data_IF_473730107428
#
_entry.id   IF_473730107428
#
_cell.length_a   1.000
_cell.length_b   1.000
_cell.length_c   1.000
_cell.angle_alpha   90.00
_cell.angle_beta   90.00
_cell.angle_gamma   90.00
#
_symmetry.space_group_name_H-M   'P 1'
#
loop_
_entity.id
_entity.type
_entity.pdbx_description
1 polymer ?
#
# COMPACT_ATOMS: atom_id res chain seq x y z
N UNK A 1 -36.21 -45.53 2.57
CA UNK A 1 -36.37 -46.47 1.37
C UNK A 1 -35.20 -45.92 0.38
N UNK A 2 -34.38 -46.14 0.20
CA UNK A 2 -33.32 -46.35 -1.15
C UNK A 2 -34.41 -46.71 -2.16
N UNK A 3 -33.96 -46.11 -3.53
CA UNK A 3 -32.61 -47.28 -4.43
C UNK A 3 -31.89 -46.09 -4.46
N UNK A 4 -30.38 -46.62 -4.63
CA UNK A 4 -29.60 -47.12 -4.83
C UNK A 4 -28.84 -47.61 -6.26
N UNK A 5 -28.06 -46.99 -7.06
CA UNK A 5 -27.36 -47.49 -7.70
C UNK A 5 -25.86 -47.51 -7.62
N UNK A 6 -25.67 -48.51 -7.77
CA UNK A 6 -23.74 -48.69 -7.65
C UNK A 6 -22.77 -48.44 -8.60
N UNK A 7 -21.77 -47.93 -8.81
CA UNK A 7 -20.57 -48.86 -9.74
C UNK A 7 -19.60 -48.50 -9.29
N UNK A 8 -18.69 -49.32 -9.54
CA UNK A 8 -17.49 -49.89 -9.23
C UNK A 8 -16.12 -49.18 -9.37
N UNK A 9 -15.55 -49.26 -8.53
CA UNK A 9 -14.01 -48.36 -8.41
C UNK A 9 -13.20 -49.63 -9.26
N UNK A 10 -12.09 -48.73 -9.81
CA UNK A 10 -11.07 -49.44 -10.09
C UNK A 10 -9.45 -48.13 -10.15
N UNK A 11 -8.67 -48.69 -9.24
CA UNK A 11 -7.33 -48.13 -8.86
C UNK A 11 -7.69 -47.38 -7.90
N UNK A 12 -7.42 -47.06 -6.69
CA UNK A 12 -7.15 -47.16 -5.93
C UNK A 12 -5.54 -46.48 -5.34
N UNK A 13 -5.89 -45.49 -4.04
CA UNK A 13 -5.03 -45.33 -3.66
C UNK A 13 -5.61 -44.56 -2.36
N UNK A 14 -5.63 -44.90 -1.46
CA UNK A 14 -6.18 -44.06 -0.03
C UNK A 14 -5.43 -43.05 1.08
N UNK A 15 -5.79 -42.22 1.46
CA UNK A 15 -5.38 -41.32 2.36
C UNK A 15 -6.64 -41.03 3.50
N UNK A 16 -6.98 -41.75 4.44
CA UNK A 16 -8.11 -41.48 5.36
C UNK A 16 -7.54 -40.51 6.98
N UNK A 17 -8.96 -39.66 7.17
CA UNK A 17 -8.28 -38.40 7.85
C UNK A 17 -9.22 -39.22 9.12
N UNK A 18 -8.47 -38.75 10.65
CA UNK A 18 -9.37 -38.93 12.18
C UNK A 18 -9.60 -40.02 12.54
N UNK A 19 -9.87 -40.01 14.04
CA UNK A 19 -10.32 -38.68 14.96
C UNK A 19 -9.47 -38.51 15.80
N UNK A 20 -9.83 -37.81 16.92
CA UNK A 20 -9.51 -36.92 18.23
C UNK A 20 -9.28 -37.97 19.12
N UNK A 21 -8.37 -37.95 20.31
CA UNK A 21 -8.70 -38.04 21.65
C UNK A 21 -8.85 -37.08 22.48
N UNK A 22 -9.45 -36.94 23.42
CA UNK A 22 -9.43 -35.92 24.98
C UNK A 22 -8.63 -36.40 26.38
N UNK A 23 -8.15 -35.59 27.03
CA UNK A 23 -7.95 -35.57 28.12
C UNK A 23 -8.06 -36.83 29.39
N UNK A 24 -6.72 -36.56 30.46
CA UNK A 24 -6.63 -37.51 31.93
C UNK A 24 -5.91 -36.85 32.48
N UNK A 25 -5.65 -36.85 33.40
CA UNK A 25 -5.31 -36.26 34.98
C UNK A 25 -4.38 -36.90 35.55
N UNK A 26 -3.00 -36.18 36.30
CA UNK A 26 -2.66 -35.87 37.86
C UNK A 26 -1.24 -36.04 38.21
N UNK A 27 -1.09 -34.76 39.12
CA UNK A 27 -0.53 -34.32 39.87
C UNK A 27 1.33 -33.85 39.87
N UNK A 28 1.50 -32.86 39.77
CA UNK A 28 2.27 -32.03 40.99
C UNK A 28 3.54 -32.45 41.32
N UNK A 29 4.64 -32.08 41.31
CA UNK A 29 4.95 -30.09 41.96
C UNK A 29 6.29 -29.66 41.74
N UNK A 30 6.76 -28.30 41.11
CA UNK A 30 7.60 -27.52 41.58
C UNK A 30 8.54 -27.41 40.22
N UNK A 31 8.31 -26.26 39.67
CA UNK A 31 9.61 -24.98 39.56
C UNK A 31 11.01 -24.77 38.51
N UNK A 32 10.38 -24.31 37.66
CA UNK A 32 11.68 -22.98 37.44
C UNK A 32 12.81 -23.76 36.46
N UNK A 33 12.70 -23.74 34.96
CA UNK A 33 13.03 -22.83 33.80
C UNK A 33 14.37 -22.74 33.17
N UNK A 34 14.53 -22.91 31.87
CA UNK A 34 14.15 -22.77 30.68
C UNK A 34 14.96 -23.52 29.75
N UNK A 35 14.67 -24.12 29.22
CA UNK A 35 14.85 -24.78 27.44
C UNK A 35 13.56 -24.32 26.40
N UNK A 36 14.43 -23.72 25.35
CA UNK A 36 13.54 -23.86 24.30
C UNK A 36 14.55 -24.12 23.38
N UNK A 37 13.74 -24.98 22.68
CA UNK A 37 14.50 -25.65 21.71
C UNK A 37 13.29 -25.26 20.29
N UNK A 38 13.82 -24.17 19.54
CA UNK A 38 13.15 -24.26 17.94
C UNK A 38 14.11 -25.21 17.13
N UNK A 39 12.80 -25.89 16.60
CA UNK A 39 13.04 -26.98 15.25
C UNK A 39 12.04 -26.02 14.07
N UNK A 40 13.05 -25.78 13.03
CA UNK A 40 12.36 -25.61 12.05
C UNK A 40 13.13 -26.45 11.14
N UNK A 41 12.26 -26.95 10.52
CA UNK A 41 12.37 -28.39 9.15
C UNK A 41 11.97 -27.89 8.47
N UNK A 42 13.02 -27.15 7.40
CA UNK A 42 12.79 -27.09 5.78
C UNK A 42 13.34 -27.80 4.69
N UNK A 43 12.65 -28.65 4.01
CA UNK A 43 13.17 -29.67 3.01
C UNK A 43 13.38 -28.78 2.15
N UNK A 44 14.58 -28.82 1.44
CA UNK A 44 15.24 -28.39 -0.11
C UNK A 44 15.40 -29.59 -0.57
N UNK A 45 14.82 -29.72 -1.71
CA UNK A 45 15.04 -30.94 -3.07
C UNK A 45 16.14 -30.23 -3.42
N UNK A 46 17.67 -30.83 -3.69
CA UNK A 46 18.25 -30.65 -4.62
C UNK A 46 18.24 -31.10 -5.78
N UNK A 47 18.22 -30.79 -7.01
CA UNK A 47 18.61 -31.37 -8.11
C UNK A 47 19.72 -31.70 -8.93
N UNK A 48 20.26 -33.16 -8.73
CA UNK A 48 21.90 -32.95 -9.06
C UNK A 48 21.84 -32.67 -10.57
N UNK A 49 23.00 -31.74 -11.06
CA UNK A 49 23.50 -32.05 -12.03
C UNK A 49 25.33 -32.12 -11.74
N UNK A 50 25.55 -33.57 -12.63
CA UNK A 50 27.22 -33.57 -12.72
C UNK A 50 27.63 -32.07 -14.03
N UNK A 51 28.29 -31.85 -13.46
CA UNK A 51 30.10 -31.89 -14.66
C UNK A 51 31.17 -31.40 -14.04
N UNK A 52 32.13 -31.95 -14.14
CA UNK A 52 33.78 -31.86 -13.65
C UNK A 52 34.47 -30.51 -14.05
N UNK A 53 35.64 -30.42 -13.06
CA UNK A 53 35.95 -28.92 -12.99
C UNK A 53 37.43 -28.55 -13.51
N UNK A 54 37.35 -26.96 -13.73
CA UNK A 54 38.73 -26.38 -14.31
C UNK A 54 39.08 -25.48 -13.11
N UNK A 55 40.63 -25.64 -12.55
CA UNK A 55 41.24 -25.16 -11.54
C UNK A 55 41.51 -23.37 -12.53
N UNK A 56 41.50 -21.93 -11.57
CA UNK A 56 42.33 -21.20 -11.74
C UNK A 56 42.39 -20.80 -9.84
N UNK A 57 43.59 -20.51 -9.64
CA UNK A 57 44.35 -20.04 -8.97
C UNK A 57 43.84 -18.37 -8.69
N UNK A 58 43.71 -17.79 -7.88
CA UNK A 58 43.96 -16.71 -7.32
C UNK A 58 44.19 -16.30 -6.08
N UNK A 59 45.64 -15.99 -6.40
CA UNK A 59 46.33 -15.30 -4.96
C UNK A 59 45.87 -13.91 -4.61
N UNK A 60 44.95 -13.55 -3.50
CA UNK A 60 45.42 -12.80 -2.44
C UNK A 60 46.58 -12.39 -1.71
N UNK A 61 47.00 -11.43 -2.11
CA UNK A 61 48.12 -10.55 -1.35
C UNK A 61 47.06 -9.95 -0.26
N UNK A 62 47.26 -9.67 1.59
CA UNK A 62 46.96 -8.97 2.38
C UNK A 62 48.11 -7.90 2.62
N UNK A 63 48.08 -6.98 2.39
CA UNK A 63 49.23 -6.03 3.00
C UNK A 63 48.83 -5.52 5.06
N UNK A 64 49.79 -5.79 6.02
CA UNK A 64 50.09 -5.70 7.20
C UNK A 64 49.89 -4.24 7.15
N UNK A 65 49.10 -3.57 7.90
CA UNK A 65 48.45 -2.60 8.92
C UNK A 65 48.58 -3.05 10.46
N UNK A 66 50.19 -2.37 10.98
CA UNK A 66 50.51 -2.57 13.20
C UNK A 66 49.83 -0.81 13.28
N UNK A 67 49.33 -0.25 14.51
CA UNK A 67 49.83 0.68 14.92
C UNK A 67 48.51 1.34 15.60
N UNK A 68 47.63 1.63 16.39
CA UNK A 68 48.20 1.76 17.71
C UNK A 68 46.98 1.48 18.62
N UNK A 69 47.12 0.84 19.64
CA UNK A 69 46.47 1.51 20.95
C UNK A 69 47.18 0.73 22.30
N UNK A 70 46.64 1.73 23.42
CA UNK A 70 47.41 2.54 24.48
C UNK A 70 47.11 1.45 25.70
N UNK A 71 48.09 1.46 26.36
CA UNK A 71 48.59 0.77 27.40
C UNK A 71 47.30 1.40 28.54
N UNK A 72 46.82 0.57 29.47
CA UNK A 72 46.11 1.09 30.62
C UNK A 72 46.83 0.03 31.79
N UNK A 73 47.49 0.94 32.63
CA UNK A 73 47.65 -0.33 33.47
C UNK A 73 46.62 -0.26 35.05
N UNK A 74 46.07 -1.50 35.30
CA UNK A 74 45.43 -1.15 36.64
C UNK A 74 46.53 -2.25 37.83
N UNK A 75 46.54 -1.92 38.95
CA UNK A 75 47.42 -2.76 39.73
C UNK A 75 46.33 -3.84 40.73
N UNK A 76 46.60 -4.93 41.08
CA UNK A 76 47.09 -5.52 42.53
C UNK A 76 45.85 -5.97 43.10
N UNK A 77 45.46 -7.30 44.21
CA UNK A 77 46.65 -8.30 44.30
C UNK A 77 46.00 -10.02 44.68
N UNK A 78 46.48 -10.92 44.68
CA UNK A 78 46.56 -11.45 45.42
C UNK A 78 46.00 -12.94 45.70
N UNK A 79 46.26 -14.08 44.54
CA UNK A 79 46.55 -15.26 45.46
C UNK A 79 47.74 -16.62 44.83
N UNK A 80 48.94 -16.73 45.90
CA UNK A 80 49.56 -17.84 46.19
C UNK A 80 48.60 -19.32 45.97
N UNK A 81 48.97 -19.98 44.83
CA UNK A 81 49.25 -21.55 45.53
C UNK A 81 49.95 -22.17 44.16
N UNK A 82 51.44 -22.31 44.37
CA UNK A 82 51.90 -23.24 43.37
C UNK A 82 51.59 -25.37 43.79
N UNK A 83 50.79 -25.76 42.75
CA UNK A 83 50.83 -27.20 43.39
C UNK A 83 51.54 -27.93 41.87
N UNK A 84 52.64 -28.32 41.79
CA UNK A 84 53.06 -29.20 40.99
C UNK A 84 51.87 -30.55 40.29
N UNK A 85 51.88 -30.09 38.91
CA UNK A 85 51.56 -30.81 38.62
C UNK A 85 52.22 -32.15 37.48
N UNK A 86 52.25 -33.18 38.20
CA UNK A 86 52.95 -34.76 37.95
C UNK A 86 52.21 -35.50 36.37
N UNK A 87 52.74 -35.43 35.56
CA UNK A 87 52.51 -36.12 34.04
C UNK A 87 52.69 -37.49 34.75
N UNK A 88 51.43 -37.81 35.11
CA UNK A 88 51.62 -39.92 34.61
C UNK A 88 51.13 -40.24 33.66
N UNK A 89 51.75 -40.81 33.04
CA UNK A 89 51.82 -40.73 31.76
C UNK A 89 50.85 -42.54 32.03
N UNK A 90 49.45 -42.68 31.77
CA UNK A 90 48.88 -43.89 31.76
C UNK A 90 48.23 -44.09 30.18
N UNK A 91 48.35 -44.80 29.41
CA UNK A 91 48.25 -44.64 28.14
C UNK A 91 46.66 -46.11 27.70
N UNK A 92 45.62 -45.42 28.50
CA UNK A 92 44.94 -45.81 27.63
C UNK A 92 44.34 -45.36 26.21
N UNK A 93 44.14 -46.62 24.86
CA UNK A 93 43.82 -46.31 23.56
C UNK A 93 42.11 -46.63 23.35
N UNK A 94 41.87 -45.29 23.52
CA UNK A 94 40.90 -45.09 22.90
C UNK A 94 40.69 -44.20 21.74
N UNK A 95 40.39 -45.09 20.59
CA UNK A 95 40.51 -44.45 19.24
C UNK A 95 39.51 -43.36 19.07
N UNK A 96 39.01 -42.14 19.52
CA UNK A 96 38.60 -41.03 19.41
C UNK A 96 38.81 -40.60 18.47
N UNK A 97 38.15 -40.21 17.06
CA UNK A 97 37.85 -39.16 16.22
C UNK A 97 38.48 -37.98 16.44
N UNK A 98 39.63 -37.49 16.92
CA UNK A 98 39.99 -36.20 17.04
C UNK A 98 40.43 -35.79 16.05
N UNK A 99 38.92 -34.49 16.03
CA UNK A 99 39.36 -33.21 15.30
C UNK A 99 40.83 -32.40 16.07
N UNK A 100 41.72 -32.53 15.03
CA UNK A 100 42.89 -31.39 15.52
C UNK A 100 42.00 -30.57 16.40
N UNK A 101 42.69 -29.96 17.27
CA UNK A 101 42.60 -28.72 18.20
C UNK A 101 42.48 -27.42 17.47
N UNK A 102 43.75 -27.18 16.18
CA UNK A 102 43.47 -26.27 15.19
C UNK A 102 42.47 -26.52 14.12
N UNK A 103 41.51 -27.56 13.54
CA UNK A 103 40.66 -26.94 13.25
C UNK A 103 39.27 -26.92 13.32
N UNK A 104 38.85 -26.97 14.97
CA UNK A 104 38.81 -26.26 15.84
C UNK A 104 38.38 -24.76 15.82
N UNK A 105 39.70 -24.66 16.37
CA UNK A 105 40.17 -23.02 16.39
C UNK A 105 39.70 -22.33 14.62
N UNK A 106 39.94 -22.94 13.77
CA UNK A 106 39.88 -22.45 12.43
C UNK A 106 38.45 -22.33 12.24
N UNK A 107 37.52 -23.20 12.46
CA UNK A 107 36.20 -23.29 12.67
C UNK A 107 35.41 -22.11 13.38
N UNK A 108 36.18 -21.98 14.61
CA UNK A 108 35.55 -20.60 15.28
C UNK A 108 36.00 -19.42 15.22
N UNK A 109 37.11 -19.17 14.22
CA UNK A 109 37.44 -17.74 14.08
C UNK A 109 36.65 -17.47 12.66
N UNK A 110 36.66 -18.99 11.74
CA UNK A 110 35.52 -18.44 10.59
C UNK A 110 33.93 -17.96 10.96
N UNK A 111 33.68 -18.86 12.22
CA UNK A 111 32.12 -18.20 12.81
C UNK A 111 31.96 -16.88 13.11
N UNK A 112 32.95 -16.77 14.14
CA UNK A 112 32.76 -15.71 14.35
C UNK A 112 33.23 -13.97 13.52
N UNK A 113 34.24 -14.59 12.43
CA UNK A 113 34.21 -13.64 11.08
C UNK A 113 33.07 -13.51 10.43
N UNK A 114 32.23 -14.39 10.14
CA UNK A 114 30.87 -14.40 9.98
C UNK A 114 29.85 -13.41 10.18
N UNK A 115 29.88 -13.66 11.38
CA UNK A 115 29.06 -13.08 12.40
C UNK A 115 29.43 -11.60 12.67
N UNK A 116 30.86 -11.52 12.76
CA UNK A 116 31.55 -10.11 12.64
C UNK A 116 30.87 -9.33 10.95
N UNK A 117 31.22 -10.53 10.36
CA UNK A 117 30.88 -9.32 8.52
C UNK A 117 29.04 -8.92 8.75
N UNK A 118 28.60 -9.86 9.16
CA UNK A 118 26.93 -9.61 9.68
C UNK A 118 26.48 -9.06 10.22
N UNK A 119 27.12 -8.47 11.58
CA UNK A 119 26.73 -7.38 12.50
C UNK A 119 27.32 -5.95 11.49
N UNK A 120 28.39 -5.99 10.72
CA UNK A 120 28.68 -4.72 10.32
C UNK A 120 27.60 -4.28 8.75
N UNK A 121 27.38 -5.54 8.20
CA UNK A 121 26.88 -5.34 7.12
C UNK A 121 25.43 -4.70 7.83
N UNK A 122 25.09 -5.36 8.77
CA UNK A 122 23.25 -4.51 9.05
C UNK A 122 23.53 -3.50 9.89
N UNK A 123 24.71 -2.91 10.43
CA UNK A 123 25.14 -1.39 11.08
C UNK A 123 24.80 -0.37 9.31
N UNK A 124 25.72 -1.02 8.42
CA UNK A 124 26.00 -0.42 7.00
C UNK A 124 24.94 0.17 6.63
N UNK A 125 23.55 -1.01 6.44
CA UNK A 125 21.86 -1.43 5.87
C UNK A 125 21.74 -0.09 7.03
N UNK A 126 21.85 -0.05 8.07
CA UNK A 126 21.01 1.06 8.85
C UNK A 126 21.38 2.09 8.73
N UNK A 127 22.54 2.49 8.86
CA UNK A 127 22.85 4.23 8.81
C UNK A 127 22.39 4.47 7.08
N UNK A 128 22.71 3.67 5.85
CA UNK A 128 21.96 3.98 5.08
C UNK A 128 20.66 4.35 4.73
N UNK A 129 19.76 3.49 5.58
CA UNK A 129 18.29 4.04 5.63
C UNK A 129 18.00 5.05 6.42
N UNK A 130 18.59 5.49 7.53
CA UNK A 130 18.97 6.26 8.40
C UNK A 130 19.03 7.77 7.38
N UNK A 131 20.08 8.02 6.36
CA UNK A 131 20.17 8.89 5.80
C UNK A 131 18.94 8.84 4.69
N UNK A 132 18.23 8.09 4.34
CA UNK A 132 17.99 8.07 3.33
C UNK A 132 15.89 8.57 3.93
N UNK A 133 16.15 8.46 5.10
CA UNK A 133 15.01 8.83 6.03
C UNK A 133 14.81 10.27 6.38
N UNK A 134 16.34 10.68 6.83
CA UNK A 134 16.50 12.44 6.76
C UNK A 134 16.57 12.77 5.49
N UNK A 135 17.03 12.50 4.14
CA UNK A 135 16.59 12.99 2.78
C UNK A 135 15.20 13.15 3.02
N UNK A 136 14.14 12.73 3.42
CA UNK A 136 12.72 12.07 2.36
C UNK A 136 12.16 13.07 3.82
N UNK A 137 12.66 13.33 4.98
CA UNK A 137 12.28 14.02 5.55
C UNK A 137 12.54 15.77 5.41
N UNK A 138 13.60 15.78 4.97
CA UNK A 138 13.52 17.19 4.44
C UNK A 138 13.07 17.50 3.10
N UNK A 139 12.96 16.94 1.70
CA UNK A 139 12.17 16.50 1.00
C UNK A 139 10.73 16.94 1.10
N UNK A 140 10.12 16.16 2.17
CA UNK A 140 8.63 16.25 2.53
C UNK A 140 8.02 17.00 3.67
N UNK A 141 9.57 18.16 4.22
CA UNK A 141 9.18 19.06 4.97
C UNK A 141 8.04 18.34 6.36
N UNK A 142 9.23 17.41 6.51
CA UNK A 142 8.43 16.66 8.14
C UNK A 142 9.17 17.29 9.24
N UNK A 143 8.46 17.24 9.92
CA UNK A 143 8.99 18.05 11.34
C UNK A 143 8.40 16.82 12.43
N UNK A 144 8.87 16.40 13.52
CA UNK A 144 8.10 15.87 14.10
C UNK A 144 8.28 16.25 16.01
N UNK A 145 7.04 15.94 16.86
CA UNK A 145 7.12 16.68 18.01
C UNK A 145 8.32 16.51 19.02
N UNK A 146 8.97 15.20 18.80
CA UNK A 146 10.03 14.79 19.90
C UNK A 146 10.73 13.65 18.95
N UNK A 147 12.09 13.43 19.92
CA UNK A 147 12.83 12.05 19.21
C UNK A 147 12.17 10.92 19.61
N UNK A 148 10.99 10.74 20.69
CA UNK A 148 10.16 9.58 20.23
C UNK A 148 9.13 9.28 18.82
N UNK A 149 8.72 10.11 18.80
CA UNK A 149 7.89 10.26 17.29
C UNK A 149 8.69 10.29 16.58
N UNK A 150 10.14 11.05 15.89
CA UNK A 150 11.14 10.30 15.38
C UNK A 150 11.39 9.22 15.08
N UNK A 151 12.04 8.80 16.23
CA UNK A 151 12.15 7.31 16.21
C UNK A 151 11.17 6.18 15.69
N UNK A 152 9.65 6.64 16.03
CA UNK A 152 8.65 5.38 15.90
C UNK A 152 8.80 5.94 14.17
N UNK A 153 8.42 6.85 13.85
CA UNK A 153 8.29 7.13 12.68
C UNK A 153 9.46 6.78 11.57
N UNK A 154 10.58 6.69 11.63
CA UNK A 154 11.86 5.76 11.04
C UNK A 154 11.59 4.60 10.98
N UNK A 155 10.82 3.71 11.98
CA UNK A 155 10.69 2.15 12.15
C UNK A 155 10.00 2.10 10.89
N UNK A 156 8.71 2.75 11.08
CA UNK A 156 7.78 2.68 9.72
C UNK A 156 8.34 2.77 8.26
N UNK A 157 8.85 4.15 8.39
CA UNK A 157 9.46 4.62 6.88
C UNK A 157 10.69 3.10 6.65
N UNK A 158 11.15 2.72 7.75
CA UNK A 158 11.93 1.53 6.97
C UNK A 158 11.33 0.49 6.80
N UNK A 159 10.02 -0.38 7.58
CA UNK A 159 9.30 -0.99 6.84
C UNK A 159 8.44 -0.46 5.68
N UNK A 160 8.00 0.66 5.23
CA UNK A 160 7.43 0.84 4.12
C UNK A 160 8.35 0.71 3.17
N UNK A 161 9.56 1.04 3.68
CA UNK A 161 10.99 0.72 2.19
C UNK A 161 10.72 -0.55 1.99
N UNK A 162 11.13 -1.83 3.33
CA UNK A 162 11.34 -2.90 2.55
C UNK A 162 10.25 -3.42 1.83
N UNK A 163 9.33 -3.13 2.46
CA UNK A 163 7.78 -3.31 1.44
C UNK A 163 8.03 -2.88 -0.10
N UNK A 164 8.30 -1.51 -0.07
CA UNK A 164 8.15 -1.17 -1.50
C UNK A 164 9.47 -1.71 -2.66
N UNK A 165 10.29 -1.79 -1.74
CA UNK A 165 11.63 -2.66 -2.55
C UNK A 165 11.15 -4.12 -2.60
N UNK A 166 10.69 -5.24 -1.92
CA UNK A 166 10.55 -6.00 -1.94
C UNK A 166 9.44 -6.30 -3.30
N UNK A 167 7.65 -5.32 -3.31
CA UNK A 167 7.27 -5.12 -4.24
C UNK A 167 8.19 -5.33 -5.47
N UNK A 168 8.88 -4.18 -5.63
CA UNK A 168 9.31 -3.68 -7.05
C UNK A 168 10.57 -4.44 -7.28
N UNK A 169 11.10 -5.68 -6.17
CA UNK A 169 12.07 -6.78 -6.90
C UNK A 169 11.33 -8.58 -7.32
N UNK A 170 9.94 -7.90 -7.44
CA UNK A 170 8.97 -9.28 -7.95
C UNK A 170 9.44 -9.43 -9.64
N UNK A 171 9.61 -8.44 -10.11
CA UNK A 171 9.81 -8.59 -11.44
C UNK A 171 8.71 -8.29 -12.11
N UNK A 172 8.70 -8.03 -13.33
CA UNK A 172 7.41 -7.94 -14.33
C UNK A 172 6.00 -7.08 -14.40
N UNK A 173 5.66 -6.47 -13.40
CA UNK A 173 4.60 -5.80 -12.80
C UNK A 173 4.58 -4.49 -13.32
N UNK A 174 3.54 -4.51 -13.90
CA UNK A 174 3.06 -3.15 -15.13
C UNK A 174 2.91 -2.03 -14.24
N UNK A 175 3.06 -1.68 -13.03
CA UNK A 175 3.17 -0.90 -12.13
C UNK A 175 4.45 -0.77 -11.19
N UNK A 176 4.57 0.50 -10.43
CA UNK A 176 6.23 0.63 -9.59
C UNK A 176 5.43 1.48 -9.02
N UNK A 177 6.27 0.82 -7.43
CA UNK A 177 6.13 1.65 -5.84
C UNK A 177 6.38 2.47 -5.78
N UNK A 178 7.00 3.52 -4.88
CA UNK A 178 7.73 4.36 -4.26
C UNK A 178 7.72 5.34 -3.23
N UNK A 179 8.98 5.16 -2.37
CA UNK A 179 8.90 6.56 -1.14
C UNK A 179 8.17 7.49 -1.56
N UNK A 180 6.61 7.50 -1.37
CA UNK A 180 6.22 8.93 -1.73
C UNK A 180 6.11 9.52 0.02
N UNK A 181 5.57 10.77 0.36
CA UNK A 181 4.78 11.36 1.59
C UNK A 181 4.48 10.49 2.60
N UNK A 182 3.89 9.41 1.99
CA UNK A 182 2.76 8.45 2.86
C UNK A 182 3.89 7.80 3.86
N UNK A 183 5.28 7.35 3.46
CA UNK A 183 5.92 6.39 3.98
C UNK A 183 6.34 6.72 5.40
N UNK A 184 5.92 7.59 5.75
CA UNK A 184 6.31 7.86 7.87
C UNK A 184 4.67 6.75 8.46
N UNK A 185 3.38 6.73 7.42
CA UNK A 185 2.64 6.36 8.23
C UNK A 185 2.28 4.68 7.62
N UNK A 186 1.76 4.08 8.97
CA UNK A 186 1.28 2.50 8.91
C UNK A 186 -0.32 2.50 8.16
N UNK A 187 -0.47 1.62 7.06
CA UNK A 187 -1.38 1.40 6.44
C UNK A 187 -2.77 1.45 7.14
N UNK A 188 -2.97 1.54 8.49
CA UNK A 188 -4.09 1.97 9.29
C UNK A 188 -4.22 3.63 9.78
N UNK A 189 -2.94 3.94 10.05
CA UNK A 189 -3.03 5.38 9.87
C UNK A 189 -3.24 6.37 8.49
N UNK A 190 -3.11 5.56 7.32
CA UNK A 190 -3.30 6.30 6.27
C UNK A 190 -4.41 6.01 5.83
N UNK A 191 -5.24 5.12 5.89
CA UNK A 191 -6.65 4.65 5.83
C UNK A 191 -7.97 5.57 6.51
N UNK A 192 -7.29 5.69 7.88
CA UNK A 192 -8.48 6.75 8.75
C UNK A 192 -8.17 7.57 8.18
N UNK A 193 -7.56 8.52 7.63
CA UNK A 193 -7.54 10.31 7.60
C UNK A 193 -7.21 10.36 5.78
N UNK A 194 -7.26 9.33 5.21
CA UNK A 194 -7.27 9.72 3.57
C UNK A 194 -8.62 9.20 2.84
N UNK A 195 -9.24 8.18 3.27
CA UNK A 195 -10.12 7.37 2.48
C UNK A 195 -11.57 8.05 3.51
N UNK A 196 -12.12 8.72 2.63
CA UNK A 196 -13.09 9.29 3.26
C UNK A 196 -14.76 8.85 2.78
N UNK A 197 -14.93 8.29 1.64
CA UNK A 197 -15.95 8.16 0.85
C UNK A 197 -16.69 6.96 2.00
N UNK A 198 -18.24 7.39 1.69
CA UNK A 198 -19.15 6.13 2.33
C UNK A 198 -20.38 6.00 1.63
N UNK A 199 -19.92 4.23 1.85
CA UNK A 199 -21.48 3.68 1.06
C UNK A 199 -22.54 3.59 1.77
N UNK A 200 -23.50 3.99 0.71
CA UNK A 200 -24.66 4.69 1.27
C UNK A 200 -25.78 3.57 1.96
N UNK A 201 -25.97 3.93 3.20
CA UNK A 201 -26.81 2.24 3.74
C UNK A 201 -28.15 1.92 3.65
N UNK A 202 -28.26 2.68 2.76
CA UNK A 202 -30.06 2.61 1.60
C UNK A 202 -29.31 2.44 -0.06
N UNK A 203 -28.87 1.72 -0.51
CA UNK A 203 -29.12 1.37 -1.13
C UNK A 203 -30.45 2.40 -1.77
N UNK A 204 -30.37 3.61 -2.79
CA UNK A 204 -31.82 4.56 -2.91
C UNK A 204 -32.62 3.64 -3.63
N UNK A 205 -33.62 3.31 -4.02
CA UNK A 205 -34.79 2.72 -4.48
C UNK A 205 -34.88 3.81 -5.36
N UNK A 206 -33.55 3.65 -6.52
CA UNK A 206 -33.84 4.36 -7.69
C UNK A 206 -34.38 3.91 -8.75
N UNK A 207 -35.74 4.33 -8.92
CA UNK A 207 -36.69 3.90 -10.49
C UNK A 207 -35.43 3.99 -11.42
N UNK A 208 -35.51 2.75 -11.96
CA UNK A 208 -34.31 2.61 -13.58
C UNK A 208 -34.59 3.33 -14.01
N UNK A 209 -33.82 4.89 -14.30
CA UNK A 209 -33.75 6.02 -15.15
C UNK A 209 -32.75 5.52 -16.14
N UNK A 210 -33.22 5.72 -17.71
CA UNK A 210 -32.41 4.90 -18.35
C UNK A 210 -31.24 5.55 -18.75
N UNK A 211 -30.22 4.76 -18.53
CA UNK A 211 -28.78 4.99 -18.81
C UNK A 211 -28.57 5.93 -20.02
N UNK A 212 -28.64 7.68 -19.52
CA UNK A 212 -28.42 8.16 -21.18
C UNK A 212 -27.38 7.84 -22.23
N UNK A 213 -26.29 7.23 -21.64
CA UNK A 213 -25.36 6.81 -22.82
C UNK A 213 -25.68 5.57 -23.27
N UNK A 214 -26.96 4.78 -23.19
CA UNK A 214 -26.99 3.94 -23.69
C UNK A 214 -26.52 3.54 -24.87
N UNK A 215 -27.39 4.34 -25.88
CA UNK A 215 -27.42 4.68 -27.51
C UNK A 215 -25.56 4.93 -28.16
N UNK A 216 -24.77 4.86 -27.16
CA UNK A 216 -23.17 5.16 -27.54
C UNK A 216 -22.47 4.60 -28.04
N UNK A 217 -22.54 3.82 -29.33
CA UNK A 217 -22.37 2.80 -30.13
C UNK A 217 -20.48 3.24 -30.56
N UNK A 218 -19.99 3.80 -30.17
CA UNK A 218 -18.46 4.41 -31.07
C UNK A 218 -17.97 5.07 -29.53
N UNK A 219 -16.98 4.64 -28.80
CA UNK A 219 -16.27 6.07 -28.24
C UNK A 219 -14.50 5.84 -28.75
N UNK A 220 -14.21 7.15 -28.62
CA UNK A 220 -12.65 6.44 -29.28
C UNK A 220 -11.55 5.98 -28.18
N UNK A 221 -10.79 5.37 -29.07
CA UNK A 221 -9.71 4.40 -28.13
C UNK A 221 -9.50 4.67 -27.39
N UNK A 222 -9.14 5.96 -26.87
CA UNK A 222 -8.18 7.00 -25.79
C UNK A 222 -9.00 8.26 -25.69
N UNK A 223 -9.62 8.53 -24.29
CA UNK A 223 -9.85 9.77 -23.59
C UNK A 223 -8.99 10.25 -22.87
N UNK A 224 -8.89 11.84 -22.40
CA UNK A 224 -7.89 12.50 -21.81
C UNK A 224 -8.61 13.42 -21.59
N UNK A 225 -9.34 14.30 -20.41
CA UNK A 225 -10.22 15.11 -20.36
C UNK A 225 -8.90 16.28 -20.07
N UNK A 226 -7.73 16.08 -19.70
CA UNK A 226 -6.71 17.17 -19.42
C UNK A 226 -6.36 18.07 -20.85
N UNK A 227 -6.58 17.18 -21.18
CA UNK A 227 -5.91 17.74 -22.84
C UNK A 227 -7.22 18.66 -23.42
N UNK A 228 -8.35 17.75 -23.58
CA UNK A 228 -9.48 19.13 -23.67
C UNK A 228 -9.78 20.31 -22.73
N UNK A 229 -8.83 20.40 -21.61
CA UNK A 229 -9.35 21.55 -21.11
C UNK A 229 -10.07 21.35 -19.74
N UNK A 230 -10.48 20.06 -19.85
CA UNK A 230 -12.21 19.56 -18.52
C UNK A 230 -11.36 19.61 -17.60
N UNK A 231 -10.13 19.72 -16.78
CA UNK A 231 -9.61 19.03 -15.89
C UNK A 231 -8.68 19.85 -15.18
N UNK A 232 -9.13 20.53 -13.76
CA UNK A 232 -7.93 21.66 -13.11
C UNK A 232 -6.99 20.53 -12.33
N UNK A 233 -6.05 21.37 -12.02
CA UNK A 233 -4.80 21.14 -11.51
C UNK A 233 -5.29 19.80 -9.94
N UNK A 234 -4.19 19.22 -10.10
CA UNK A 234 -4.28 18.31 -8.65
C UNK A 234 -4.69 19.01 -7.21
N UNK A 235 -5.25 18.88 -6.42
CA UNK A 235 -5.65 19.21 -5.15
C UNK A 235 -5.05 18.48 -4.53
N UNK A 236 -5.06 18.66 -2.57
CA UNK A 236 -4.61 17.99 -1.17
C UNK A 236 -5.61 17.98 -0.36
N UNK A 237 -5.97 16.94 -0.36
CA UNK A 237 -7.61 16.73 0.74
C UNK A 237 -6.62 16.96 1.87
N UNK A 238 -5.03 16.74 2.38
CA UNK A 238 -4.87 16.65 3.60
C UNK A 238 -5.50 15.55 4.72
N UNK A 239 -5.34 16.24 6.05
CA UNK A 239 -5.96 15.10 6.95
C UNK A 239 -7.30 14.79 6.81
N UNK A 240 -8.35 15.49 6.26
CA UNK A 240 -9.69 15.30 6.18
C UNK A 240 -10.36 14.19 5.21
N UNK A 241 -10.96 13.32 5.71
CA UNK A 241 -11.67 12.34 4.73
C UNK A 241 -12.92 12.95 3.94
N UNK A 242 -12.44 13.76 3.17
CA UNK A 242 -13.14 14.71 1.88
C UNK A 242 -12.96 14.09 0.59
N UNK A 243 -12.65 12.84 0.43
CA UNK A 243 -12.17 12.39 -0.98
C UNK A 243 -13.68 12.15 -1.80
N UNK A 244 -14.22 12.33 -1.13
CA UNK A 244 -16.40 12.66 -1.93
C UNK A 244 -16.43 14.10 -2.45
N UNK A 245 -16.19 15.07 -1.51
CA UNK A 245 -16.11 16.48 -2.27
C UNK A 245 -15.17 16.69 -3.34
N UNK A 246 -13.97 16.06 -3.02
CA UNK A 246 -13.08 16.53 -4.05
C UNK A 246 -13.90 15.66 -5.67
N UNK A 247 -13.99 14.25 -5.32
CA UNK A 247 -14.35 13.86 -6.26
C UNK A 247 -15.77 14.35 -7.33
N UNK A 248 -16.91 14.99 -6.39
CA UNK A 248 -18.03 15.28 -6.69
C UNK A 248 -17.82 17.38 -7.72
N UNK A 249 -16.70 17.78 -6.69
CA UNK A 249 -16.20 18.86 -7.41
C UNK A 249 -15.49 18.94 -8.97
N UNK A 250 -14.68 17.95 -8.84
CA UNK A 250 -13.81 17.53 -10.37
C UNK A 250 -14.57 17.13 -10.89
N UNK A 251 -16.02 16.52 -10.97
CA UNK A 251 -16.48 15.94 -12.22
C UNK A 251 -17.73 17.24 -12.62
N UNK A 252 -17.74 18.22 -11.63
CA UNK A 252 -18.60 19.31 -11.69
C UNK A 252 -17.73 20.43 -12.34
N UNK A 253 -16.65 20.60 -12.52
CA UNK A 253 -15.81 21.47 -13.45
C UNK A 253 -15.60 20.66 -14.20
N UNK A 254 -15.61 19.54 -14.63
CA UNK A 254 -15.46 19.42 -16.00
C UNK A 254 -16.52 19.73 -16.98
N UNK A 255 -17.90 19.09 -16.23
CA UNK A 255 -18.92 19.48 -16.98
C UNK A 255 -19.46 20.69 -17.23
N UNK A 256 -19.24 21.60 -16.22
CA UNK A 256 -19.31 23.31 -16.37
C UNK A 256 -18.49 23.59 -17.53
N UNK A 257 -17.04 23.14 -17.70
CA UNK A 257 -16.18 23.38 -18.65
C UNK A 257 -16.68 23.08 -19.90
N UNK A 258 -17.28 21.56 -20.33
CA UNK A 258 -17.83 21.29 -21.40
C UNK A 258 -19.03 21.97 -21.58
N UNK A 259 -19.91 22.73 -21.04
CA UNK A 259 -21.48 23.39 -21.40
C UNK A 259 -21.14 24.58 -21.52
N UNK A 260 -19.75 25.53 -20.50
CA UNK A 260 -19.73 26.88 -20.74
C UNK A 260 -18.52 27.36 -21.51
N UNK A 261 -17.61 26.42 -21.83
CA UNK A 261 -16.27 26.59 -22.10
C UNK A 261 -15.26 26.87 -21.01
N UNK A 262 -15.90 27.43 -19.75
CA UNK A 262 -15.08 27.65 -19.02
C UNK A 262 -14.74 26.75 -17.78
N UNK A 263 -13.02 26.17 -17.70
CA UNK A 263 -12.43 25.54 -16.62
C UNK A 263 -12.03 27.15 -15.51
N UNK A 264 -13.28 26.45 -14.47
CA UNK A 264 -13.40 27.49 -13.35
C UNK A 264 -13.24 26.31 -11.89
N UNK A 265 -12.00 26.52 -11.28
CA UNK A 265 -11.40 25.90 -9.60
C UNK A 265 -12.52 25.83 -8.67
N UNK A 266 -13.52 24.90 -8.38
CA UNK A 266 -14.75 24.77 -7.24
C UNK A 266 -14.54 24.45 -5.86
N UNK A 267 -15.03 25.12 -5.28
CA UNK A 267 -14.53 24.75 -3.72
C UNK A 267 -15.37 23.48 -3.04
N UNK A 268 -14.28 22.36 -2.51
CA UNK A 268 -14.24 21.17 -2.26
C UNK A 268 -15.07 21.71 -0.66
N UNK A 269 -14.33 22.45 0.09
CA UNK A 269 -14.60 23.11 1.25
C UNK A 269 -16.45 23.56 1.79
N UNK A 270 -16.68 24.08 0.96
CA UNK A 270 -18.40 24.21 0.84
C UNK A 270 -19.02 22.86 0.84
N UNK A 271 -19.27 22.34 0.46
CA UNK A 271 -19.52 20.56 0.59
C UNK A 271 -19.22 20.17 1.90
N UNK A 272 -17.82 19.99 1.81
CA UNK A 272 -17.18 19.42 3.35
C UNK A 272 -18.01 20.35 4.51
N UNK A 273 -18.34 22.12 4.36
CA UNK A 273 -19.10 22.83 5.68
C UNK A 273 -20.43 22.55 5.55
N UNK A 274 -20.87 22.62 4.46
CA UNK A 274 -22.39 22.58 4.47
C UNK A 274 -23.28 21.44 3.95
N UNK A 275 -22.66 20.73 3.34
CA UNK A 275 -23.01 19.30 3.00
C UNK A 275 -23.43 18.28 3.98
N UNK A 276 -24.12 18.48 5.36
CA UNK A 276 -24.29 18.13 6.25
C UNK A 276 -25.23 17.22 6.71
N UNK A 277 -26.27 17.04 5.91
CA UNK A 277 -27.43 16.03 5.61
C UNK A 277 -27.32 15.10 5.13
N UNK A 278 -27.58 13.81 5.73
CA UNK A 278 -27.58 12.76 5.11
C UNK A 278 -26.56 11.47 5.38
N UNK A 279 -25.72 11.20 4.68
CA UNK A 279 -24.53 10.38 4.72
C UNK A 279 -22.94 11.23 4.86
N UNK A 280 -23.50 12.72 4.77
CA UNK A 280 -21.88 13.83 4.28
C UNK A 280 -21.67 14.05 5.35
N UNK A 281 -20.89 13.84 6.06
CA UNK A 281 -20.34 14.42 7.31
C UNK A 281 -19.13 15.04 7.47
N UNK A 282 -18.91 15.73 6.01
CA UNK A 282 -17.43 16.73 6.19
C UNK A 282 -16.17 16.14 6.41
N UNK A 283 -15.37 16.18 7.01
CA UNK A 283 -14.16 15.06 7.10
C UNK A 283 -14.32 14.18 7.36
N UNK A 284 -15.31 13.52 8.35
CA UNK A 284 -15.62 12.19 8.85
C UNK A 284 -16.29 11.11 7.30
N UNK A 285 -16.16 11.79 6.27
CA UNK A 285 -16.72 10.96 4.86
C UNK A 285 -18.32 11.57 5.00
N UNK A 286 -18.24 11.16 3.28
CA UNK A 286 -19.56 11.57 2.46
C UNK A 286 -19.57 10.65 1.31
N UNK A 287 -20.61 10.89 0.21
CA UNK A 287 -20.84 10.24 -0.75
C UNK A 287 -21.05 11.31 -2.18
N UNK A 288 -20.30 10.96 -3.60
CA UNK A 288 -20.43 12.04 -4.39
C UNK A 288 -22.30 12.77 -4.75
N UNK A 289 -23.18 11.51 -5.01
CA UNK A 289 -24.64 11.87 -5.43
C UNK A 289 -24.79 12.83 -3.96
N UNK A 290 -25.09 12.97 -2.76
CA UNK A 290 -24.77 13.74 -1.61
C UNK A 290 -24.17 15.18 -2.00
N UNK A 291 -23.34 15.12 -2.71
CA UNK A 291 -22.51 16.55 -2.80
C UNK A 291 -23.28 16.91 -4.36
N UNK A 292 -23.32 16.28 -5.36
CA UNK A 292 -24.43 16.85 -6.55
C UNK A 292 -25.94 17.35 -6.43
N UNK A 293 -26.77 16.71 -5.60
CA UNK A 293 -27.57 16.29 -4.86
C UNK A 293 -27.70 18.23 -3.71
N UNK A 294 -26.61 17.99 -3.13
CA UNK A 294 -26.61 19.68 -2.45
C UNK A 294 -26.14 20.67 -3.16
N UNK A 295 -25.41 20.76 -4.62
CA UNK A 295 -24.74 21.88 -5.75
C UNK A 295 -26.63 21.99 -6.11
N UNK A 296 -26.93 20.81 -6.78
CA UNK A 296 -28.96 21.20 -7.40
C UNK A 296 -29.75 21.79 -6.26
N UNK A 297 -29.97 21.57 -4.93
CA UNK A 297 -30.23 22.05 -4.22
C UNK A 297 -29.82 23.44 -3.55
N UNK A 298 -28.76 23.87 -3.18
CA UNK A 298 -28.28 25.22 -3.27
C UNK A 298 -27.92 26.15 -4.45
N UNK A 299 -28.40 25.36 -5.58
CA UNK A 299 -28.61 26.28 -7.28
C UNK A 299 -27.28 26.46 -7.23
N UNK A 300 -26.24 25.94 -6.95
CA UNK A 300 -24.73 26.10 -7.50
C UNK A 300 -23.86 25.66 -6.59
N UNK A 301 -22.23 26.07 -6.51
CA UNK A 301 -21.42 26.07 -5.82
C UNK A 301 -20.62 27.03 -6.19
N UNK A 302 -19.48 27.50 -5.27
CA UNK A 302 -18.54 28.40 -5.21
C UNK A 302 -17.43 28.47 -5.82
N UNK A 303 -16.48 29.04 -5.84
CA UNK A 303 -15.33 29.11 -6.84
C UNK A 303 -14.12 28.37 -5.06
N UNK A 304 -13.22 27.89 -5.48
CA UNK A 304 -11.98 27.63 -4.48
C UNK A 304 -11.59 29.08 -3.86
N UNK A 305 -11.52 29.93 -4.79
CA UNK A 305 -10.62 31.15 -4.29
C UNK A 305 -11.77 32.02 -3.03
N UNK A 306 -12.76 31.87 -3.48
CA UNK A 306 -14.27 32.64 -2.51
C UNK A 306 -13.94 31.81 -1.45
N UNK A 307 -13.89 30.36 -1.41
CA UNK A 307 -14.21 29.17 0.12
C UNK A 307 -13.31 28.54 -0.19
N UNK A 308 -11.93 28.85 0.66
CA UNK A 308 -10.79 27.79 0.16
C UNK A 308 -11.26 26.58 1.18
N UNK A 309 -10.08 25.78 0.33
CA UNK A 309 -10.23 24.93 1.47
C UNK A 309 -9.45 24.54 2.78
N UNK A 310 -9.27 23.95 3.68
CA UNK A 310 -8.64 24.18 4.83
C UNK A 310 -8.85 22.90 5.62
N UNK A 311 -8.89 21.74 4.90
CA UNK A 311 -8.37 20.53 5.42
C UNK A 311 -9.25 20.17 6.96
N UNK A 312 -10.33 21.05 7.39
CA UNK A 312 -11.26 20.84 8.27
C UNK A 312 -12.87 21.05 8.49
N UNK A 313 -13.12 20.36 9.50
CA UNK A 313 -14.52 20.51 9.50
C UNK A 313 -15.25 22.01 9.95
N UNK A 314 -15.36 22.72 9.07
CA UNK A 314 -15.86 24.09 9.77
C UNK A 314 -17.60 24.90 9.18
N UNK A 315 -18.29 25.34 10.40
CA UNK A 315 -19.31 25.85 10.03
C UNK A 315 -19.94 26.78 8.63
N UNK A 316 -20.55 26.23 8.02
CA UNK A 316 -21.15 26.30 6.72
C UNK A 316 -20.99 28.25 6.96
N UNK A 317 -20.35 28.69 5.69
CA UNK A 317 -20.19 29.87 5.45
C UNK A 317 -21.58 30.98 5.01
N UNK A 318 -22.76 30.54 5.33
CA UNK A 318 -24.02 31.13 4.21
C UNK A 318 -23.66 32.47 3.62
N UNK A 319 -22.33 33.28 3.73
CA UNK A 319 -22.36 34.33 2.42
C UNK A 319 -21.87 33.89 1.99
N UNK A 320 -20.79 33.03 2.01
CA UNK A 320 -19.93 32.57 0.93
C UNK A 320 -20.61 31.53 -0.30
N UNK A 321 -21.51 30.71 0.49
CA UNK A 321 -22.49 29.63 0.11
C UNK A 321 -23.70 30.42 -0.90
N UNK A 322 -24.21 31.58 -0.78
CA UNK A 322 -25.07 32.32 -1.91
C UNK A 322 -24.33 32.25 -2.51
N UNK A 323 -23.04 32.94 -3.37
CA UNK A 323 -22.20 33.04 -4.30
C UNK A 323 -22.15 31.62 -4.83
N UNK A 324 -22.73 31.61 -6.39
CA UNK A 324 -22.42 30.33 -7.21
C UNK A 324 -21.63 30.63 -8.52
N UNK A 325 -20.62 30.29 -8.70
CA UNK A 325 -19.64 30.28 -9.99
C UNK A 325 -19.89 29.37 -11.10
N UNK A 326 -20.61 28.02 -10.81
CA UNK A 326 -20.99 26.80 -11.24
C UNK A 326 -22.29 26.66 -10.74
N UNK A 327 -22.83 25.47 -11.74
CA UNK A 327 -24.44 25.50 -11.27
C UNK A 327 -24.73 23.85 -12.43
N UNK A 328 -25.73 22.89 -11.43
CA UNK A 328 -25.43 21.71 -12.11
C UNK A 328 -27.18 21.26 -11.97
N UNK A 329 -27.99 20.84 -12.79
CA UNK A 329 -29.49 20.29 -12.65
C UNK A 329 -29.26 19.23 -12.24
N UNK A 330 -28.95 18.54 -12.07
CA UNK A 330 -28.68 17.02 -11.60
C UNK A 330 -27.56 16.09 -11.62
N UNK A 331 -28.00 15.05 -11.49
CA UNK A 331 -26.79 14.03 -11.64
C UNK A 331 -27.29 12.48 -12.36
N UNK A 332 -26.72 11.53 -12.62
CA UNK A 332 -26.89 10.05 -13.13
C UNK A 332 -26.69 9.25 -12.82
N UNK A 333 -26.62 7.85 -12.26
CA UNK A 333 -25.31 7.04 -11.80
C UNK A 333 -25.22 6.25 -13.44
N UNK A 334 -23.86 5.35 -13.47
CA UNK A 334 -23.30 4.72 -14.53
C UNK A 334 -24.75 3.35 -13.90
N UNK A 335 -24.62 2.46 -14.41
CA UNK A 335 -24.41 1.15 -14.49
C UNK A 335 -24.23 0.41 -13.40
N UNK A 336 -24.58 -0.50 -12.67
CA UNK A 336 -23.51 -0.66 -11.62
C UNK A 336 -22.79 -2.03 -12.22
N UNK A 337 -21.58 -2.48 -12.22
CA UNK A 337 -20.92 -3.22 -12.19
C UNK A 337 -20.59 -3.63 -14.02
N UNK A 338 -20.28 -2.58 -14.76
CA UNK A 338 -20.58 -2.26 -15.68
C UNK A 338 -19.33 -1.29 -16.20
N UNK A 339 -18.17 -1.85 -16.64
CA UNK A 339 -16.72 -1.30 -16.74
C UNK A 339 -17.46 -0.43 -18.64
N UNK A 340 -18.05 -1.28 -18.91
CA UNK A 340 -18.65 -0.79 -20.52
C UNK A 340 -19.68 0.38 -20.90
N UNK A 341 -20.27 0.60 -19.32
CA UNK A 341 -21.87 1.81 -19.45
C UNK A 341 -20.40 2.60 -18.66
N UNK A 342 -19.29 2.27 -17.83
CA UNK A 342 -18.35 3.37 -17.29
C UNK A 342 -17.93 4.17 -18.31
N UNK A 343 -17.17 3.21 -19.83
CA UNK A 343 -16.63 3.88 -20.17
C UNK A 343 -17.06 4.36 -21.12
N UNK A 344 -18.54 4.17 -21.86
CA UNK A 344 -19.26 5.62 -22.36
C UNK A 344 -19.79 6.78 -21.62
N UNK A 345 -19.45 6.54 -20.52
CA UNK A 345 -19.50 7.78 -19.85
C UNK A 345 -18.75 8.43 -19.79
N UNK A 346 -17.81 7.71 -18.96
CA UNK A 346 -16.03 8.97 -19.15
C UNK A 346 -15.77 9.21 -20.68
N UNK A 347 -16.18 8.41 -21.66
CA UNK A 347 -16.19 9.31 -23.09
C UNK A 347 -17.00 10.47 -23.82
N UNK A 348 -17.98 10.74 -22.58
CA UNK A 348 -18.92 11.57 -22.79
C UNK A 348 -18.18 13.16 -21.83
N UNK A 349 -17.54 12.76 -20.37
CA UNK A 349 -17.33 13.76 -19.51
C UNK A 349 -17.01 13.15 -18.26
N UNK A 350 -15.82 13.93 -17.95
CA UNK A 350 -15.40 13.66 -16.51
C UNK A 350 -16.43 12.96 -15.41
N UNK A 351 -16.17 11.50 -14.75
CA UNK A 351 -16.69 10.62 -13.87
C UNK A 351 -16.48 10.52 -12.61
N UNK A 352 -17.23 10.87 -11.36
CA UNK A 352 -17.02 10.36 -10.29
C UNK A 352 -17.18 9.41 -10.06
N UNK A 353 -16.34 7.98 -9.47
CA UNK A 353 -15.75 6.82 -9.30
C UNK A 353 -15.67 6.46 -7.74
N UNK A 354 -15.90 5.66 -7.18
CA UNK A 354 -15.28 5.37 -5.93
C UNK A 354 -14.39 4.19 -6.09
N UNK A 355 -13.74 3.29 -5.65
CA UNK A 355 -12.93 2.55 -4.97
C UNK A 355 -12.48 2.06 -4.24
N UNK A 356 -11.96 1.07 -3.69
CA UNK A 356 -11.12 0.44 -2.73
C UNK A 356 -9.56 0.52 -2.93
N UNK A 357 -9.08 1.77 -2.17
CA UNK A 357 -7.92 2.43 -2.01
C UNK A 357 -7.31 1.73 -0.91
N UNK A 358 -7.60 1.02 0.35
CA UNK A 358 -7.11 0.43 1.46
C UNK A 358 -5.73 0.19 1.10
N UNK A 359 -5.65 -0.92 0.40
CA UNK A 359 -4.12 -1.59 0.18
C UNK A 359 -2.65 -0.68 0.00
N UNK A 360 -1.62 -1.60 0.78
CA UNK A 360 -0.13 -0.84 0.68
C UNK A 360 0.29 -0.45 -0.65
N UNK A 361 -0.04 -1.20 -1.67
CA UNK A 361 0.15 -0.64 -3.16
C UNK A 361 -0.27 -0.04 -3.47
N UNK A 362 -1.84 0.90 -2.75
CA UNK A 362 -2.35 1.96 -3.60
C UNK A 362 -1.27 2.51 -3.22
N UNK A 363 -1.42 2.78 -1.19
CA UNK A 363 -1.00 4.37 -0.60
C UNK A 363 0.86 4.32 -0.90
N UNK A 364 1.27 3.34 -2.14
CA UNK A 364 2.78 3.63 -2.26
C UNK A 364 2.61 3.64 -4.04
N UNK A 365 1.60 3.92 -4.60
CA UNK A 365 1.63 4.15 -5.86
C UNK A 365 2.58 5.09 -6.85
N UNK A 366 3.25 4.56 -7.74
CA UNK A 366 4.03 5.69 -8.19
C UNK A 366 3.95 6.16 -9.93
N UNK A 367 3.96 5.04 -10.26
CA UNK A 367 3.82 5.15 -12.18
C UNK A 367 3.25 3.37 -12.22
N UNK A 368 2.87 3.29 -13.64
CA UNK A 368 2.87 2.37 -14.62
C UNK A 368 1.01 2.23 -14.31
N UNK A 369 0.86 0.83 -15.08
CA UNK A 369 -1.04 0.47 -15.15
C UNK A 369 -0.64 -0.46 -13.65
N UNK A 370 -1.68 0.20 -12.44
CA UNK A 370 -2.05 -0.25 -11.47
C UNK A 370 -2.59 -1.67 -11.93
N UNK A 371 -2.23 -2.79 -11.33
CA UNK A 371 -2.84 -4.26 -11.18
C UNK A 371 -2.61 -5.06 -9.99
N UNK A 372 -2.32 -4.20 -8.65
CA UNK A 372 -1.78 -4.61 -7.53
C UNK A 372 -3.27 -5.08 -7.17
N UNK A 373 -3.27 -5.90 -5.65
CA UNK A 373 -3.93 -6.23 -4.55
C UNK A 373 -5.03 -4.96 -4.28
N UNK A 374 -6.30 -5.51 -4.25
CA UNK A 374 -7.50 -4.25 -3.59
C UNK A 374 -8.65 -5.59 -3.69
N UNK A 375 -10.02 -4.70 -2.66
CA UNK A 375 -10.94 -5.24 -2.47
C UNK A 375 -11.95 -5.19 -3.44
N UNK A 376 -12.98 -5.13 -2.48
CA UNK A 376 -14.32 -4.07 -3.47
C UNK A 376 -14.88 -3.30 -2.12
N UNK A 377 -14.02 -3.41 -1.19
CA UNK A 377 -14.94 -2.25 0.18
C UNK A 377 -14.45 -1.17 -0.02
N UNK A 378 -15.30 -0.50 -0.76
CA UNK A 378 -15.06 0.65 -1.15
C UNK A 378 -14.96 2.05 -0.55
N UNK A 379 -13.78 2.69 -0.60
CA UNK A 379 -13.58 3.83 0.49
C UNK A 379 -12.98 5.08 0.46
N UNK A 380 -12.47 4.91 -1.23
CA UNK A 380 -11.75 6.30 -1.57
C UNK A 380 -13.09 6.62 -2.70
N UNK A 381 -13.15 8.13 -2.89
CA UNK A 381 -13.75 8.74 -4.32
C UNK A 381 -12.37 9.17 -4.74
N UNK A 382 -12.59 9.38 -6.22
CA UNK A 382 -11.95 9.76 -7.02
C UNK A 382 -12.17 10.23 -8.56
N UNK A 383 -11.71 10.68 -9.36
CA UNK A 383 -12.76 10.92 -10.62
C UNK A 383 -12.03 10.43 -11.78
N UNK A 384 -12.64 9.72 -12.55
CA UNK A 384 -12.34 9.03 -13.80
C UNK A 384 -12.00 10.21 -14.98
N UNK A 385 -11.18 10.71 -15.04
CA UNK A 385 -10.63 11.72 -16.29
C UNK A 385 -10.07 10.96 -17.90
N UNK A 386 -10.17 10.12 -17.78
CA UNK A 386 -9.93 9.59 -19.23
C UNK A 386 -9.57 8.07 -19.39
N UNK A 387 -9.41 7.22 -19.88
CA UNK A 387 -8.83 6.07 -20.21
C UNK A 387 -7.97 6.12 -22.07
N UNK A 388 -7.08 4.98 -21.74
CA UNK A 388 -6.48 4.60 -22.66
C UNK A 388 -5.69 3.10 -22.85
N UNK A 389 -4.92 3.03 -23.68
CA UNK A 389 -4.00 1.94 -23.28
C UNK A 389 -2.55 1.69 -23.78
N UNK A 390 -1.63 1.31 -22.59
CA UNK A 390 -0.30 1.80 -22.59
C UNK A 390 0.54 1.03 -23.74
N UNK A 391 1.61 1.51 -23.59
CA UNK A 391 2.63 0.92 -24.65
C UNK A 391 2.71 -0.77 -25.15
N UNK A 392 2.69 -1.38 -23.83
CA UNK A 392 2.55 -2.96 -23.39
C UNK A 392 1.18 -3.03 -23.95
N UNK A 393 0.18 -2.76 -24.43
CA UNK A 393 -0.74 -2.81 -24.98
C UNK A 393 -1.98 -2.87 -23.08
N UNK A 394 -2.05 -2.93 -22.11
CA UNK A 394 -2.49 -3.06 -21.53
C UNK A 394 -3.77 -1.28 -21.16
N UNK A 395 -4.71 -1.60 -21.21
CA UNK A 395 -5.75 -1.04 -21.31
C UNK A 395 -5.88 -0.08 -19.83
N UNK A 396 -6.17 0.99 -19.62
CA UNK A 396 -6.36 1.74 -18.49
C UNK A 396 -7.45 2.64 -18.31
N UNK A 397 -7.93 2.87 -16.72
CA UNK A 397 -8.46 4.20 -16.70
C UNK A 397 -7.59 5.42 -16.03
N UNK A 398 -7.85 6.31 -16.50
CA UNK A 398 -7.08 7.48 -16.01
C UNK A 398 -7.71 8.21 -14.78
N UNK A 399 -7.24 8.02 -13.37
CA UNK A 399 -8.28 8.52 -12.63
C UNK A 399 -7.29 9.70 -11.94
N UNK A 400 -7.90 11.17 -11.30
CA UNK A 400 -7.31 12.02 -10.82
C UNK A 400 -7.83 11.47 -9.38
N UNK A 401 -6.65 11.59 -8.36
CA UNK A 401 -6.86 11.75 -6.86
C UNK A 401 -6.53 13.21 -6.50
N UNK A 402 -7.26 13.23 -5.23
CA UNK A 402 -6.48 14.29 -4.22
C UNK A 402 -5.53 14.01 -3.54
N UNK A 403 -4.68 13.55 -2.81
CA UNK A 403 -3.94 13.06 -2.10
C UNK A 403 -1.83 13.99 -3.00
N UNK A 404 -2.35 15.19 -3.47
CA UNK A 404 -1.35 16.31 -4.47
C UNK A 404 -0.35 15.52 -5.45
N UNK A 405 0.61 16.39 -6.02
CA UNK A 405 0.98 15.79 -6.91
C UNK A 405 2.25 14.87 -6.37
N UNK A 406 2.46 14.83 -5.47
CA UNK A 406 3.65 14.07 -4.97
C UNK A 406 3.52 12.71 -4.53
N UNK A 407 2.12 12.41 -5.05
CA UNK A 407 1.76 10.84 -4.68
C UNK A 407 1.20 10.13 -6.16
N UNK A 408 1.42 9.22 -6.63
CA UNK A 408 0.99 8.87 -8.17
C UNK A 408 2.18 8.81 -9.49
N UNK A 409 1.16 9.28 -10.35
CA UNK A 409 2.14 10.19 -11.71
C UNK A 409 1.62 11.70 -11.68
N UNK A 410 2.19 12.45 -10.65
CA UNK A 410 1.89 14.13 -11.01
C UNK A 410 0.43 13.98 -10.11
N UNK A 411 0.27 12.94 -9.14
CA UNK A 411 -1.64 12.85 -8.33
C UNK A 411 -2.63 12.36 -9.17
N UNK A 412 -1.75 11.08 -10.39
CA UNK A 412 -3.01 10.78 -10.93
C UNK A 412 -2.35 9.36 -10.94
N UNK A 413 -3.23 8.56 -11.21
CA UNK A 413 -3.14 6.78 -11.06
C UNK A 413 -4.11 6.14 -12.97
N UNK A 414 -3.11 5.50 -13.34
CA UNK A 414 -3.42 4.78 -14.39
C UNK A 414 -3.94 3.05 -13.58
N UNK A 415 -5.22 2.58 -13.74
CA UNK A 415 -6.00 2.00 -13.30
C UNK A 415 -5.99 0.94 -14.26
N UNK A 416 -5.88 -0.85 -14.10
CA UNK A 416 -5.83 -1.90 -15.10
C UNK A 416 -7.62 -1.19 -15.60
N UNK A 417 -8.03 -1.60 -16.47
CA UNK A 417 -9.36 -1.30 -17.29
C UNK A 417 -9.63 -3.01 -17.66
N UNK A 418 -11.00 -3.38 -17.95
CA UNK A 418 -11.13 -4.54 -19.11
C UNK A 418 -10.78 -5.54 -18.03
N UNK A 419 -10.85 -5.22 -17.17
CA UNK A 419 -10.45 -7.31 -16.18
C UNK A 419 -12.05 -8.15 -16.15
N UNK A 420 -11.61 -9.09 -15.45
CA UNK A 420 -12.86 -10.19 -15.71
C UNK A 420 -13.72 -10.00 -14.75
N UNK A 421 -13.74 -8.99 -13.54
CA UNK A 421 -14.25 -8.74 -12.42
C UNK A 421 -15.50 -8.08 -12.66
N UNK A 422 -16.88 -7.89 -12.89
CA UNK A 422 -17.77 -7.06 -12.98
C UNK A 422 -17.80 -6.38 -12.31
N UNK A 423 -17.25 -5.78 -11.41
CA UNK A 423 -16.89 -4.82 -10.40
C UNK A 423 -15.71 -3.63 -10.96
N UNK A 424 -15.35 -4.15 -11.40
CA UNK A 424 -13.70 -3.80 -12.33
C UNK A 424 -12.82 -4.06 -10.94
N UNK A 425 -11.27 -3.36 -11.83
CA UNK A 425 -10.39 -3.72 -10.56
C UNK A 425 -10.53 -2.54 -9.36
N UNK A 426 -10.19 -2.87 -8.29
CA UNK A 426 -10.62 -1.68 -6.72
C UNK A 426 -12.40 -1.96 -6.55
N UNK A 427 -13.27 -2.19 -7.28
CA UNK A 427 -14.67 -1.92 -7.50
C UNK A 427 -14.87 -0.58 -8.58
N UNK A 428 -14.02 -0.24 -9.20
CA UNK A 428 -13.90 1.52 -9.91
C UNK A 428 -15.66 1.41 -10.30
N UNK A 429 -15.99 0.13 -10.96
CA UNK A 429 -17.28 0.01 -11.46
C UNK A 429 -18.75 -0.20 -10.83
N UNK A 430 -18.53 -0.08 -9.27
CA UNK A 430 -19.67 -0.40 -8.63
C UNK A 430 -20.38 0.76 -8.59
N UNK A 431 -19.72 2.09 -8.25
CA UNK A 431 -20.43 3.55 -7.56
C UNK A 431 -19.77 3.93 -8.64
N UNK A 432 -20.36 4.57 -9.84
CA UNK A 432 -20.15 5.65 -10.87
C UNK A 432 -21.16 6.39 -10.80
N UNK A 433 -20.89 7.74 -11.26
CA UNK A 433 -21.76 8.62 -11.21
C UNK A 433 -21.62 10.01 -11.99
N UNK A 434 -22.29 10.84 -12.53
CA UNK A 434 -21.71 12.08 -13.08
C UNK A 434 -22.95 13.21 -12.73
N UNK A 435 -22.94 14.30 -12.86
CA UNK A 435 -23.31 16.09 -12.67
C UNK A 435 -24.48 15.51 -14.50
N UNK A 436 -25.13 16.04 -14.24
CA UNK A 436 -25.71 16.88 -15.78
C UNK A 436 -26.19 18.43 -15.65
N UNK A 437 -26.10 19.10 -16.53
CA UNK A 437 -25.90 20.41 -17.14
C UNK A 437 -26.64 20.73 -17.62
#
# INVERSE_FOLDING_TARGET
MSPEKVDLDHDGKRCRFLPRFSAGTIATVARNSLLVISHVKDWFMVREYSDRPQSNHIQFYLPLYINHLHRLEMSAPHLETISRIKVLSSRSKTKTMGLSLHRIILAALLVLGMWACQVTSQTLNEETVLQRHEQWMSRFGRVYKDDMEKEMRFKIFKDNLAYIEAVNNVGNQAYKLSVNGFADQTNEEFNAIRNGFKFPSEPALREATPFRYADVTAVPSSMDWRKKGAVTPIKDQGQCGSCWAFSTIAATEGITQLTTGKLISLSEQELVDCDRSGEDQGCGGGYMDGGFTFIVKNKGINTEAAYPYQAEDATCNTKEESIHAAKIIGHEDVPVNSESALLKAVAMQPVSVAIDAGESDFQFYSSGVFNGTCGTMLDHGVTAVGYGTSDDGIKYWLLKNSWGTSWGEEGYIRMQRDVKAKEGLCGIAMMASYPTA
#
